data_IF_329096858399
#
_entry.id   IF_329096858399
#
_cell.length_a   1.000
_cell.length_b   1.000
_cell.length_c   1.000
_cell.angle_alpha   90.00
_cell.angle_beta   90.00
_cell.angle_gamma   90.00
#
_symmetry.space_group_name_H-M   'P 1'
#
loop_
_entity.id
_entity.type
_entity.pdbx_description
1 polymer ?
#
# COMPACT_ATOMS: atom_id res chain seq x y z
N UNK A 1 -10.69 -14.55 35.26
CA UNK A 1 -10.15 -14.74 33.78
C UNK A 1 -10.93 -13.84 32.71
N UNK A 2 -11.52 -14.05 32.89
CA UNK A 2 -13.28 -12.32 32.00
C UNK A 2 -12.58 -10.87 32.11
N UNK A 3 -12.25 -10.61 33.41
CA UNK A 3 -11.18 -9.43 33.24
C UNK A 3 -10.32 -9.13 32.38
N UNK A 4 -9.06 -10.00 31.79
CA UNK A 4 -8.09 -10.45 31.40
C UNK A 4 -8.56 -10.08 30.42
N UNK A 5 -9.56 -11.06 29.50
CA UNK A 5 -10.11 -10.96 28.42
C UNK A 5 -10.73 -9.57 27.60
N UNK A 6 -11.21 -8.86 28.98
CA UNK A 6 -12.04 -7.01 28.44
C UNK A 6 -10.73 -6.15 28.18
N UNK A 7 -9.75 -6.34 29.29
CA UNK A 7 -8.46 -5.58 29.34
C UNK A 7 -7.60 -5.48 27.51
N UNK A 8 -7.77 -7.07 27.00
CA UNK A 8 -7.23 -6.92 25.73
C UNK A 8 -7.49 -7.39 24.71
N UNK A 9 -9.17 -7.34 24.76
CA UNK A 9 -10.12 -6.89 23.59
C UNK A 9 -9.96 -5.06 23.46
N UNK A 10 -10.19 -4.64 24.61
CA UNK A 10 -10.01 -2.97 24.84
C UNK A 10 -8.64 -2.43 24.10
N UNK A 11 -7.13 -3.07 24.25
CA UNK A 11 -6.22 -2.62 23.20
C UNK A 11 -6.39 -3.09 22.24
N UNK A 12 -6.85 -4.23 21.70
CA UNK A 12 -6.64 -4.33 20.06
C UNK A 12 -7.19 -3.08 19.40
N UNK A 13 -8.44 -2.31 20.47
CA UNK A 13 -9.37 -1.27 19.38
C UNK A 13 -8.83 0.22 19.36
N UNK A 14 -7.19 0.19 20.23
CA UNK A 14 -6.83 1.32 20.08
C UNK A 14 -6.08 2.17 18.48
N UNK A 15 -6.18 1.07 17.75
CA UNK A 15 -5.54 1.37 16.40
C UNK A 15 -5.90 2.88 15.91
N UNK A 16 -7.47 3.03 16.42
CA UNK A 16 -7.79 4.37 15.30
C UNK A 16 -7.73 5.85 15.82
N UNK A 17 -6.49 5.72 16.35
CA UNK A 17 -5.48 7.29 16.85
C UNK A 17 -6.60 8.68 15.92
N UNK A 18 -6.74 9.68 16.28
CA UNK A 18 -6.70 10.52 15.21
C UNK A 18 -5.62 10.76 14.68
N UNK A 19 -5.72 10.37 13.31
CA UNK A 19 -4.45 10.35 12.26
C UNK A 19 -4.72 12.35 12.08
N UNK A 20 -3.59 12.58 12.47
CA UNK A 20 -3.13 14.31 12.04
C UNK A 20 -3.04 14.30 10.75
N UNK A 21 -4.00 14.60 9.78
CA UNK A 21 -3.41 14.69 8.24
C UNK A 21 -2.11 15.35 8.19
N UNK A 22 -1.59 15.13 7.04
CA UNK A 22 -0.32 15.30 6.88
C UNK A 22 -0.40 16.63 6.02
N UNK A 23 0.43 17.81 6.25
CA UNK A 23 0.57 19.01 5.66
C UNK A 23 0.80 18.62 4.14
N UNK A 24 0.33 19.33 2.89
CA UNK A 24 0.61 19.31 1.76
C UNK A 24 1.81 19.00 0.73
N UNK A 25 3.06 19.87 1.94
CA UNK A 25 4.36 20.26 1.70
C UNK A 25 5.49 18.72 2.45
N UNK A 26 4.79 18.32 3.37
CA UNK A 26 5.25 16.87 3.94
C UNK A 26 4.80 15.75 3.12
N UNK A 27 3.98 15.90 2.48
CA UNK A 27 4.00 14.41 1.14
C UNK A 27 5.21 14.04 0.65
N UNK A 28 6.58 15.24 0.36
CA UNK A 28 6.98 15.10 -0.40
C UNK A 28 8.40 13.48 0.27
N UNK A 29 8.25 13.78 1.78
CA UNK A 29 8.89 12.85 2.57
C UNK A 29 8.60 11.49 2.69
N UNK A 30 6.95 11.11 2.00
CA UNK A 30 6.27 10.16 2.05
C UNK A 30 6.11 9.31 0.44
N UNK A 31 6.95 10.48 -0.84
CA UNK A 31 6.68 10.00 -1.64
C UNK A 31 8.43 9.89 -2.71
N UNK A 32 9.10 9.42 -1.42
CA UNK A 32 10.33 8.75 -2.20
C UNK A 32 10.61 8.31 -3.60
N UNK A 33 11.12 8.67 -4.56
CA UNK A 33 11.25 7.18 -5.41
C UNK A 33 12.09 6.00 -4.74
N UNK A 34 12.93 6.14 -4.03
CA UNK A 34 13.04 5.03 -3.22
C UNK A 34 12.02 4.04 -2.07
N UNK A 35 11.69 4.55 -2.45
CA UNK A 35 10.08 3.76 -1.34
C UNK A 35 8.81 3.61 -2.61
N UNK A 36 9.15 3.58 -3.60
CA UNK A 36 8.31 3.07 -4.40
C UNK A 36 8.26 1.08 -4.92
N UNK A 37 7.57 0.98 -4.40
CA UNK A 37 6.93 -0.84 -4.93
C UNK A 37 7.82 -1.47 -5.75
N UNK A 38 7.75 -0.49 -6.92
CA UNK A 38 8.49 -0.81 -8.54
C UNK A 38 9.69 0.22 -8.45
N UNK A 39 10.68 0.07 -8.53
CA UNK A 39 11.93 1.10 -8.57
C UNK A 39 12.34 0.68 -10.33
N UNK A 40 12.36 -0.26 -10.72
CA UNK A 40 12.33 -0.43 -12.19
C UNK A 40 10.95 -0.36 -13.16
N UNK A 41 10.10 0.65 -13.42
CA UNK A 41 9.14 0.47 -13.80
C UNK A 41 8.99 0.18 -15.31
N UNK A 42 10.15 0.31 -16.12
CA UNK A 42 10.45 -0.88 -17.91
C UNK A 42 10.76 -1.73 -17.64
N UNK A 43 11.61 -2.55 -17.11
CA UNK A 43 11.20 -3.76 -16.70
C UNK A 43 10.45 -4.38 -16.05
N UNK A 44 9.52 -3.64 -14.99
CA UNK A 44 8.23 -4.55 -14.74
C UNK A 44 7.35 -4.44 -15.76
N UNK A 45 7.60 -3.33 -16.61
CA UNK A 45 5.74 -3.56 -17.54
C UNK A 45 6.15 -4.35 -18.69
N UNK A 46 7.86 -4.30 -19.44
CA UNK A 46 7.97 -5.58 -19.99
C UNK A 46 7.76 -6.96 -19.26
N UNK A 47 8.40 -7.49 -18.41
CA UNK A 47 7.70 -8.65 -17.52
C UNK A 47 6.34 -8.79 -17.36
N UNK A 48 5.27 -8.05 -17.13
CA UNK A 48 3.74 -7.94 -17.63
C UNK A 48 3.35 -8.22 -18.20
N UNK A 49 3.93 -7.04 -19.75
CA UNK A 49 3.88 -7.40 -20.98
C UNK A 49 4.21 -9.38 -21.23
N UNK A 50 4.64 -9.58 -21.22
CA UNK A 50 5.88 -11.12 -21.61
C UNK A 50 4.62 -11.86 -20.98
N UNK A 51 3.78 -11.99 -19.72
CA UNK A 51 3.10 -12.61 -18.97
C UNK A 51 1.50 -12.58 -19.23
N UNK A 52 1.41 -11.84 -19.56
CA UNK A 52 -0.33 -11.33 -19.87
C UNK A 52 -0.40 -12.18 -21.34
N UNK A 53 0.78 -11.82 -22.10
CA UNK A 53 0.93 -12.37 -23.53
C UNK A 53 0.58 -14.45 -23.47
N UNK A 54 1.18 -14.55 -22.98
CA UNK A 54 1.71 -16.09 -22.85
C UNK A 54 0.67 -16.97 -21.67
N UNK A 55 0.03 -16.30 -20.82
CA UNK A 55 -1.04 -16.26 -20.11
C UNK A 55 -2.47 -16.27 -20.03
N UNK A 56 -2.08 -15.21 -20.72
CA UNK A 56 -4.07 -14.77 -21.67
C UNK A 56 -4.64 -14.24 -20.40
N UNK A 57 -4.15 -14.12 -19.17
CA UNK A 57 -4.52 -13.04 -18.06
C UNK A 57 -4.92 -12.22 -18.32
N UNK A 58 -6.95 -11.78 -18.68
CA UNK A 58 -7.24 -10.48 -19.10
C UNK A 58 -6.93 -9.64 -17.26
N UNK A 59 -6.14 -8.96 -17.18
CA UNK A 59 -6.04 -7.83 -16.40
C UNK A 59 -4.51 -8.22 -15.84
N UNK A 60 -3.87 -6.72 -15.88
CA UNK A 60 -2.74 -6.58 -15.47
C UNK A 60 -2.35 -6.31 -14.15
N UNK A 61 -1.13 -6.74 -13.74
CA UNK A 61 -0.59 -6.69 -11.81
C UNK A 61 -1.00 -5.36 -11.56
N UNK A 62 -1.38 -4.54 -12.49
CA UNK A 62 -1.16 -2.96 -11.42
C UNK A 62 -2.64 -1.83 -10.78
N UNK A 63 -2.31 -2.23 -9.97
CA UNK A 63 -2.90 -0.97 -9.00
C UNK A 63 -1.82 -0.06 -8.70
N UNK A 64 -2.20 1.05 -9.40
CA UNK A 64 -1.09 1.99 -9.17
C UNK A 64 -0.17 2.45 -8.38
N UNK A 65 1.19 2.14 -8.39
CA UNK A 65 1.99 2.18 -7.10
C UNK A 65 1.78 3.31 -6.19
N UNK A 66 1.56 3.09 -5.02
CA UNK A 66 2.15 4.14 -3.72
C UNK A 66 1.13 5.28 -3.81
N UNK A 67 0.33 5.53 -2.94
CA UNK A 67 0.06 6.55 -2.73
C UNK A 67 -1.90 6.84 -2.83
N UNK A 68 -2.27 6.69 -1.14
CA UNK A 68 -3.33 7.15 -1.07
C UNK A 68 -4.47 5.89 -1.56
N UNK A 69 -4.28 4.92 -1.96
CA UNK A 69 -4.95 3.77 -2.68
C UNK A 69 -6.75 3.75 -3.23
N UNK A 70 -6.37 5.20 -3.56
CA UNK A 70 -7.71 5.51 -4.43
C UNK A 70 -7.48 5.24 -6.42
N UNK A 71 -7.93 4.05 -6.32
CA UNK A 71 -8.29 4.34 -8.40
C UNK A 71 -9.48 4.48 -8.31
#
# INVERSE_FOLDING_TARGET
MTRATFIIIAALLIGCAPLTPVQPWEKGDLARKSMTLEPDRLGAAYAEHTYTSKEGASGGAGVGGGGCGCN
#
